data_IF_873836167870
#
_entry.id   IF_873836167870
#
_cell.length_a   1.000
_cell.length_b   1.000
_cell.length_c   1.000
_cell.angle_alpha   90.00
_cell.angle_beta   90.00
_cell.angle_gamma   90.00
#
_symmetry.space_group_name_H-M   'P 1'
#
loop_
_entity.id
_entity.type
_entity.pdbx_description
1 polymer ?
#
# COMPACT_ATOMS: atom_id res chain seq x y z
N UNK A 1 -22.82 17.09 38.22
CA UNK A 1 -21.97 15.84 37.32
C UNK A 1 -20.99 17.01 37.17
N UNK A 2 -19.89 16.86 38.01
CA UNK A 2 -18.74 18.16 37.57
C UNK A 2 -18.30 17.01 36.11
N UNK A 3 -18.21 18.34 34.91
CA UNK A 3 -17.12 17.34 33.59
C UNK A 3 -16.11 18.27 33.96
N UNK A 4 -15.05 18.49 34.78
CA UNK A 4 -13.50 18.79 34.83
C UNK A 4 -12.69 17.27 34.19
N UNK A 5 -12.51 17.11 33.35
CA UNK A 5 -11.40 16.62 32.32
C UNK A 5 -10.58 17.69 32.09
N UNK A 6 -9.70 18.29 33.03
CA UNK A 6 -8.55 19.24 32.34
C UNK A 6 -7.28 18.46 32.13
N UNK A 7 -7.19 17.66 30.79
CA UNK A 7 -6.14 17.04 30.66
C UNK A 7 -5.07 18.38 30.08
N UNK A 8 -4.42 18.43 31.70
CA UNK A 8 -3.33 19.07 31.26
C UNK A 8 -2.12 18.40 30.37
N UNK A 9 -2.09 18.63 28.75
CA UNK A 9 -1.45 18.37 27.69
C UNK A 9 -0.41 19.25 28.02
N UNK A 10 0.40 19.10 28.46
CA UNK A 10 2.14 20.16 28.28
C UNK A 10 2.21 19.83 26.95
N UNK A 11 2.84 21.18 26.72
CA UNK A 11 3.36 21.15 24.76
C UNK A 11 3.98 19.94 24.62
N UNK A 12 4.28 19.51 23.45
CA UNK A 12 4.73 18.37 22.84
C UNK A 12 6.05 18.66 23.22
N UNK A 13 6.83 18.40 23.91
CA UNK A 13 8.19 18.01 23.93
C UNK A 13 8.82 17.17 22.75
N UNK A 14 10.35 17.78 21.81
CA UNK A 14 10.84 16.73 21.20
C UNK A 14 11.28 15.80 21.67
N UNK A 15 12.00 14.90 21.26
CA UNK A 15 12.89 13.77 21.43
C UNK A 15 14.22 14.62 21.66
N UNK A 16 15.24 14.02 22.94
CA UNK A 16 16.28 14.39 24.08
C UNK A 16 17.14 14.19 22.88
N UNK A 17 17.06 12.83 21.44
CA UNK A 17 18.08 12.78 20.78
C UNK A 17 17.80 13.30 19.17
N UNK A 18 16.69 14.28 19.12
CA UNK A 18 16.83 15.65 18.39
C UNK A 18 16.43 14.76 17.12
N UNK A 19 15.84 13.65 17.13
CA UNK A 19 14.87 12.75 15.75
C UNK A 19 14.40 13.11 14.98
N UNK A 20 13.46 14.28 15.16
CA UNK A 20 12.37 14.88 14.30
C UNK A 20 10.90 14.55 15.01
N UNK A 21 10.98 13.39 16.18
CA UNK A 21 9.56 13.02 17.01
C UNK A 21 9.53 13.55 18.49
N UNK A 22 8.52 13.25 18.87
CA UNK A 22 8.01 14.15 20.47
C UNK A 22 8.58 12.76 21.45
N UNK A 23 9.19 13.58 22.11
CA UNK A 23 9.71 12.65 23.47
C UNK A 23 8.56 12.62 24.39
N UNK A 24 8.16 11.62 25.25
CA UNK A 24 7.52 11.64 26.45
C UNK A 24 8.14 11.24 27.96
N UNK A 25 7.22 12.32 28.76
CA UNK A 25 7.69 12.18 29.93
C UNK A 25 8.51 11.28 30.71
N UNK A 26 7.43 10.19 30.44
CA UNK A 26 7.18 8.88 30.90
C UNK A 26 8.74 8.37 30.54
N UNK A 27 9.45 8.40 29.25
CA UNK A 27 10.28 8.00 28.69
C UNK A 27 11.12 9.09 28.51
N UNK A 28 11.58 9.69 29.64
CA UNK A 28 12.97 10.46 30.04
C UNK A 28 12.78 11.14 28.65
N UNK A 29 11.74 12.10 28.58
CA UNK A 29 11.76 12.62 26.94
C UNK A 29 12.04 12.15 25.51
N UNK A 30 12.24 10.84 25.71
CA UNK A 30 12.85 10.19 24.09
C UNK A 30 11.53 9.57 23.49
N UNK A 31 12.01 9.66 22.70
CA UNK A 31 10.47 9.08 21.41
C UNK A 31 10.06 7.70 21.63
N UNK A 32 9.69 6.69 21.35
CA UNK A 32 9.17 5.66 21.44
C UNK A 32 10.63 4.35 20.81
N UNK A 33 11.11 5.29 19.65
CA UNK A 33 12.32 4.01 18.77
C UNK A 33 13.82 4.71 20.04
N UNK A 34 14.14 6.03 19.89
CA UNK A 34 15.12 6.29 20.90
C UNK A 34 15.40 6.00 22.20
N UNK A 35 14.35 5.73 22.76
CA UNK A 35 14.25 4.87 24.31
C UNK A 35 13.91 3.52 24.68
N UNK A 36 13.84 2.97 23.63
CA UNK A 36 14.80 1.46 22.56
C UNK A 36 16.08 1.43 22.86
N UNK A 37 16.82 2.34 21.99
CA UNK A 37 18.24 2.59 21.79
C UNK A 37 18.67 3.27 23.35
N UNK A 38 18.37 3.84 24.00
CA UNK A 38 18.66 4.28 25.32
C UNK A 38 18.14 3.07 26.55
N UNK A 39 17.81 2.32 26.37
CA UNK A 39 17.89 1.59 27.43
C UNK A 39 18.75 0.19 26.71
N UNK A 40 19.15 0.61 25.68
CA UNK A 40 20.10 -0.85 25.71
C UNK A 40 21.68 -0.16 25.81
N UNK A 41 21.65 1.10 25.49
CA UNK A 41 22.90 1.81 26.25
C UNK A 41 23.17 1.92 27.69
N UNK A 42 21.94 1.96 28.58
CA UNK A 42 21.56 1.87 29.73
C UNK A 42 22.44 0.54 30.55
N UNK A 43 21.60 -0.71 30.05
CA UNK A 43 22.05 -2.03 30.20
C UNK A 43 23.45 -2.05 29.77
N UNK A 44 24.13 -1.64 29.41
CA UNK A 44 25.61 -1.87 28.45
C UNK A 44 26.43 -0.95 29.78
N UNK A 45 26.16 0.40 30.17
CA UNK A 45 26.77 0.99 31.03
C UNK A 45 26.64 0.35 32.46
N UNK A 46 25.38 -0.56 32.83
CA UNK A 46 25.35 -0.78 34.00
C UNK A 46 26.41 -2.60 34.46
N UNK A 47 26.88 -2.89 33.28
CA UNK A 47 28.02 -4.05 33.40
C UNK A 47 29.58 -3.15 33.05
N UNK A 48 29.58 -1.72 33.48
CA UNK A 48 31.38 -1.46 33.52
C UNK A 48 31.28 -1.10 35.04
N UNK A 49 30.59 -1.10 36.02
CA UNK A 49 31.07 -1.09 37.34
C UNK A 49 32.35 -1.93 37.95
N UNK A 50 33.55 -1.98 37.39
CA UNK A 50 34.51 -2.82 37.55
C UNK A 50 35.35 -2.05 36.99
N UNK A 51 36.47 -0.82 37.45
CA UNK A 51 37.65 -0.66 37.43
C UNK A 51 37.66 0.46 36.50
N UNK A 52 37.98 1.60 36.83
CA UNK A 52 38.95 2.77 36.89
C UNK A 52 39.02 3.99 35.92
N UNK A 53 38.22 5.33 36.34
CA UNK A 53 39.00 6.60 35.54
C UNK A 53 39.88 6.05 34.68
N UNK A 54 40.45 6.34 33.80
CA UNK A 54 40.93 7.66 33.01
C UNK A 54 40.22 8.58 32.52
N UNK A 55 40.31 10.01 32.53
CA UNK A 55 39.98 10.97 31.65
C UNK A 55 41.31 11.17 30.48
N UNK A 56 40.50 11.03 29.63
CA UNK A 56 41.05 12.35 28.17
C UNK A 56 39.98 12.39 27.36
N UNK A 57 39.43 13.61 27.47
CA UNK A 57 39.30 14.57 26.86
C UNK A 57 39.92 14.60 24.83
N UNK A 58 39.23 14.34 24.35
CA UNK A 58 39.64 15.04 22.80
C UNK A 58 38.51 15.18 22.00
N UNK A 59 37.87 16.56 22.14
CA UNK A 59 37.15 17.55 21.35
C UNK A 59 38.01 17.87 19.94
N UNK A 60 38.25 17.67 18.93
CA UNK A 60 38.61 18.20 17.42
C UNK A 60 37.14 18.05 16.87
N UNK A 61 36.35 19.35 16.94
CA UNK A 61 36.23 19.89 15.49
C UNK A 61 37.22 20.08 14.22
N UNK A 62 36.78 19.79 13.51
CA UNK A 62 36.93 20.36 11.90
C UNK A 62 36.23 20.05 10.98
N UNK A 63 35.25 20.72 10.36
CA UNK A 63 35.22 21.75 9.27
C UNK A 63 35.73 20.85 8.52
N UNK A 64 34.57 21.12 7.11
CA UNK A 64 34.54 22.65 5.86
C UNK A 64 33.49 21.83 4.93
N UNK A 65 32.97 22.55 4.35
CA UNK A 65 32.59 22.73 2.94
C UNK A 65 31.77 21.13 1.95
N UNK A 66 30.56 21.57 1.78
CA UNK A 66 30.43 22.84 1.07
C UNK A 66 28.65 22.35 -0.14
N UNK A 67 27.96 23.27 0.21
CA UNK A 67 26.38 22.77 -0.79
C UNK A 67 26.38 22.75 -1.73
N UNK A 68 24.87 22.64 -2.78
CA UNK A 68 25.14 22.85 -3.76
C UNK A 68 24.34 21.58 -4.70
N UNK A 69 23.90 21.41 -6.06
CA UNK A 69 22.24 21.64 -6.07
C UNK A 69 22.25 20.71 -7.04
N UNK A 70 20.54 20.44 -8.04
CA UNK A 70 20.39 20.09 -8.81
C UNK A 70 20.60 18.82 -9.90
N UNK A 71 20.15 18.60 -10.96
CA UNK A 71 19.37 18.80 -11.61
C UNK A 71 18.32 17.45 -12.12
N UNK A 72 17.07 18.12 -12.75
CA UNK A 72 15.99 17.83 -13.83
C UNK A 72 16.59 16.89 -15.17
N UNK A 73 16.66 15.73 -15.61
CA UNK A 73 16.25 15.82 -17.24
C UNK A 73 14.71 14.55 -17.03
N UNK A 74 13.72 15.42 -17.72
CA UNK A 74 12.73 14.61 -18.55
C UNK A 74 13.16 14.55 -20.42
N UNK A 75 12.59 12.77 -20.43
CA UNK A 75 12.17 13.22 -22.36
C UNK A 75 11.17 12.33 -22.58
N UNK A 76 9.84 13.15 -22.51
CA UNK A 76 9.12 12.39 -23.54
C UNK A 76 9.26 12.58 -24.87
N UNK A 77 8.59 11.84 -25.60
CA UNK A 77 8.55 12.06 -27.06
C UNK A 77 7.28 11.48 -27.71
N UNK A 78 6.35 12.14 -28.23
CA UNK A 78 4.61 12.08 -28.37
C UNK A 78 4.92 11.35 -29.68
N UNK A 79 3.78 10.63 -30.28
CA UNK A 79 3.25 10.79 -31.74
C UNK A 79 3.10 9.40 -32.76
N UNK A 80 2.77 8.40 -33.29
CA UNK A 80 1.68 9.08 -34.02
C UNK A 80 0.59 8.17 -34.39
N UNK A 81 -0.55 8.28 -34.49
CA UNK A 81 -1.87 7.25 -35.42
C UNK A 81 -1.78 6.53 -36.53
N UNK A 82 -2.37 5.76 -36.30
CA UNK A 82 -3.10 5.09 -37.70
C UNK A 82 -3.51 4.04 -38.34
N UNK A 83 -4.35 3.00 -37.43
CA UNK A 83 -5.90 2.68 -38.57
C UNK A 83 -5.86 2.19 -39.51
N UNK A 84 -5.67 0.73 -39.31
CA UNK A 84 -6.83 -0.42 -40.59
C UNK A 84 -7.89 -0.85 -39.81
N UNK A 85 -9.14 -0.67 -40.30
CA UNK A 85 -10.09 -0.96 -39.98
C UNK A 85 -10.42 -1.89 -41.18
N UNK A 86 -10.70 -3.53 -40.68
CA UNK A 86 -11.63 -3.93 -41.84
C UNK A 86 -12.85 -4.80 -41.39
N UNK A 87 -14.08 -4.78 -41.78
CA UNK A 87 -14.77 -5.37 -41.49
C UNK A 87 -14.97 -6.92 -42.31
N UNK A 88 -15.89 -7.93 -41.31
CA UNK A 88 -16.42 -9.04 -41.83
C UNK A 88 -17.40 -9.53 -40.57
N UNK A 89 -18.55 -9.78 -41.16
CA UNK A 89 -20.32 -10.27 -40.25
C UNK A 89 -19.65 -11.47 -40.68
N UNK A 90 -19.98 -12.36 -39.39
CA UNK A 90 -20.64 -13.58 -39.65
C UNK A 90 -21.36 -13.96 -38.64
N UNK A 91 -22.54 -14.27 -38.22
CA UNK A 91 -23.58 -14.65 -37.57
C UNK A 91 -23.49 -16.45 -37.74
N UNK A 92 -23.39 -16.81 -36.49
CA UNK A 92 -24.12 -18.12 -35.96
C UNK A 92 -24.15 -18.42 -34.17
N UNK A 93 -25.37 -18.33 -34.16
CA UNK A 93 -26.04 -19.13 -32.68
C UNK A 93 -25.89 -20.44 -33.12
N UNK A 94 -26.00 -21.52 -32.40
CA UNK A 94 -26.93 -22.09 -31.53
C UNK A 94 -27.09 -22.18 -30.49
N UNK A 95 -27.88 -22.09 -29.01
CA UNK A 95 -28.72 -23.05 -29.00
C UNK A 95 -28.50 -23.55 -27.20
N UNK A 96 -29.03 -23.06 -26.55
CA UNK A 96 -30.06 -23.95 -25.18
C UNK A 96 -29.31 -25.15 -25.13
N UNK A 97 -29.04 -25.09 -23.58
CA UNK A 97 -29.53 -26.00 -22.55
C UNK A 97 -29.62 -25.53 -20.98
N UNK A 98 -30.79 -25.55 -20.34
CA UNK A 98 -31.35 -25.33 -19.35
C UNK A 98 -31.46 -26.87 -18.59
N UNK A 99 -30.16 -27.09 -17.66
CA UNK A 99 -30.55 -28.18 -16.77
C UNK A 99 -29.81 -27.82 -15.32
N UNK A 100 -30.95 -27.70 -14.52
CA UNK A 100 -30.84 -27.68 -13.27
C UNK A 100 -30.54 -28.67 -12.32
N UNK A 101 -29.88 -28.35 -10.92
CA UNK A 101 -29.83 -29.33 -10.06
C UNK A 101 -29.28 -30.78 -10.16
N UNK A 102 -27.86 -30.94 -9.60
CA UNK A 102 -28.16 -31.67 -8.48
C UNK A 102 -26.84 -31.05 -7.35
N UNK A 103 -26.96 -31.33 -6.19
CA UNK A 103 -26.32 -31.41 -5.23
C UNK A 103 -25.70 -32.55 -4.67
N UNK A 104 -24.30 -33.16 -4.64
CA UNK A 104 -24.43 -34.22 -4.10
C UNK A 104 -22.46 -33.94 -3.51
N UNK A 105 -22.63 -33.83 -1.92
CA UNK A 105 -21.46 -33.71 -1.53
C UNK A 105 -20.38 -35.05 -1.94
N UNK A 106 -19.25 -35.02 -2.63
CA UNK A 106 -17.75 -35.47 -2.31
C UNK A 106 -17.31 -35.02 -1.89
N UNK A 107 -16.47 -35.73 -0.24
CA UNK A 107 -15.47 -35.25 0.24
C UNK A 107 -14.01 -35.89 -0.86
N UNK A 108 -13.57 -34.76 -1.05
CA UNK A 108 -12.43 -35.33 -1.77
C UNK A 108 -11.11 -34.66 -0.98
N UNK A 109 -10.77 -35.55 -0.72
CA UNK A 109 -9.19 -35.01 0.29
C UNK A 109 -8.08 -34.34 -0.70
N UNK A 110 -8.58 -33.43 -0.39
CA UNK A 110 -7.26 -32.32 -1.28
C UNK A 110 -6.00 -31.95 -0.60
N UNK A 111 -5.24 -32.38 -1.39
CA UNK A 111 -3.73 -32.82 -0.97
C UNK A 111 -3.53 -30.91 -1.42
N UNK A 112 -3.30 -30.13 0.38
CA UNK A 112 -2.44 -28.77 0.44
C UNK A 112 -1.50 -28.85 -0.42
N UNK A 113 -1.31 -28.25 -1.52
CA UNK A 113 -0.36 -27.84 -1.98
C UNK A 113 -0.05 -26.41 -1.03
N UNK A 114 0.95 -26.07 -1.21
CA UNK A 114 1.94 -25.08 -0.50
C UNK A 114 1.27 -24.06 -1.48
N UNK A 115 0.33 -23.38 -1.63
CA UNK A 115 -0.05 -22.15 -2.50
C UNK A 115 1.01 -21.07 -2.28
N UNK A 116 2.26 -21.08 -2.94
CA UNK A 116 3.21 -19.79 -2.88
C UNK A 116 2.46 -18.73 -3.72
N UNK A 117 1.65 -18.10 -3.28
CA UNK A 117 1.96 -16.71 -3.89
C UNK A 117 3.45 -15.82 -4.34
N UNK A 118 3.69 -15.81 -5.31
CA UNK A 118 4.37 -15.30 -6.07
C UNK A 118 3.88 -13.79 -6.89
N UNK A 119 4.16 -12.77 -6.98
CA UNK A 119 4.56 -11.77 -7.84
C UNK A 119 4.43 -12.32 -9.45
N UNK A 120 3.62 -12.20 -10.10
CA UNK A 120 3.59 -12.52 -11.54
C UNK A 120 4.52 -11.21 -12.38
N UNK A 121 4.85 -10.55 -11.88
CA UNK A 121 5.88 -9.33 -12.67
C UNK A 121 7.76 -9.98 -12.24
N UNK A 122 7.93 -10.24 -11.02
CA UNK A 122 8.85 -9.93 -10.40
C UNK A 122 9.44 -11.28 -9.64
N UNK A 123 8.29 -11.90 -9.44
CA UNK A 123 8.15 -13.66 -8.59
C UNK A 123 9.02 -13.25 -7.37
N UNK A 124 9.03 -12.35 -6.39
CA UNK A 124 9.02 -12.06 -5.52
C UNK A 124 8.02 -12.65 -4.64
N UNK A 125 8.21 -13.63 -3.76
CA UNK A 125 7.02 -13.98 -2.93
C UNK A 125 6.37 -12.65 -1.90
N UNK A 126 5.04 -12.97 -1.95
CA UNK A 126 4.17 -11.74 -1.27
C UNK A 126 3.11 -12.48 -0.16
N UNK A 127 3.51 -14.00 0.27
CA UNK A 127 3.01 -14.27 1.13
C UNK A 127 1.40 -14.03 1.49
N UNK A 128 0.90 -13.97 2.34
CA UNK A 128 -0.23 -13.77 2.94
C UNK A 128 -0.99 -12.33 2.41
N UNK A 129 -0.03 -11.47 1.92
CA UNK A 129 -0.21 -10.15 1.59
C UNK A 129 -0.32 -9.78 -0.01
N UNK A 130 -0.35 -11.01 -0.67
CA UNK A 130 -0.36 -10.71 -2.32
C UNK A 130 -2.21 -10.02 -2.81
N UNK A 131 -1.56 -9.38 -3.28
CA UNK A 131 -2.73 -8.45 -4.12
C UNK A 131 -3.46 -9.54 -5.21
N UNK A 132 -4.38 -9.61 -5.68
CA UNK A 132 -4.99 -10.18 -6.69
C UNK A 132 -5.43 -9.07 -7.32
N UNK A 133 -5.62 -9.20 -8.88
CA UNK A 133 -5.85 -8.53 -9.54
C UNK A 133 -7.14 -8.92 -10.24
N UNK A 134 -7.56 -8.26 -11.43
CA UNK A 134 -8.87 -8.56 -12.07
C UNK A 134 -8.72 -9.67 -13.44
N UNK A 135 -7.41 -9.63 -13.46
CA UNK A 135 -6.77 -10.50 -14.59
C UNK A 135 -6.76 -11.68 -14.28
N UNK A 136 -6.68 -11.72 -12.77
CA UNK A 136 -6.47 -13.25 -12.08
C UNK A 136 -5.19 -13.55 -11.36
N UNK A 137 -4.15 -12.61 -11.72
CA UNK A 137 -3.03 -12.97 -10.86
C UNK A 137 -2.98 -12.12 -9.93
N UNK A 138 -1.61 -12.56 -8.89
CA UNK A 138 -1.56 -12.12 -7.57
C UNK A 138 -0.36 -10.95 -7.69
N UNK A 139 -0.11 -10.01 -7.13
CA UNK A 139 1.32 -9.32 -7.26
C UNK A 139 1.75 -8.62 -6.18
N UNK A 140 2.66 -7.95 -5.95
CA UNK A 140 2.95 -7.42 -5.05
C UNK A 140 2.64 -5.93 -5.06
N UNK A 141 3.40 -5.08 -3.91
CA UNK A 141 2.42 -3.69 -3.63
C UNK A 141 3.35 -3.11 -4.39
N UNK A 142 4.45 -2.96 -4.93
CA UNK A 142 4.64 -2.54 -6.26
C UNK A 142 4.14 -2.62 -7.80
N UNK A 143 3.59 -3.77 -8.17
CA UNK A 143 3.44 -4.24 -9.60
C UNK A 143 2.09 -4.85 -9.28
N UNK A 144 1.11 -3.92 -8.35
CA UNK A 144 -0.73 -4.38 -8.02
C UNK A 144 -1.23 -3.28 -9.42
N UNK A 145 -0.88 -2.50 -9.49
CA UNK A 145 -1.38 -1.49 -10.34
C UNK A 145 -1.38 -1.73 -12.14
N UNK A 146 -2.32 -1.53 -12.68
CA UNK A 146 -3.01 -2.23 -14.06
C UNK A 146 -2.00 -1.61 -15.00
N UNK A 147 -1.46 -0.31 -14.77
CA UNK A 147 -0.58 0.23 -15.97
C UNK A 147 0.84 -0.59 -15.81
N UNK A 148 1.28 -1.56 -14.62
CA UNK A 148 2.79 -1.61 -14.12
C UNK A 148 2.85 -3.05 -15.08
N UNK A 149 1.54 -4.07 -14.56
CA UNK A 149 1.72 -5.40 -15.57
C UNK A 149 1.04 -5.66 -16.75
N UNK A 150 0.56 -4.51 -17.67
CA UNK A 150 0.09 -4.29 -18.90
C UNK A 150 -1.42 -5.53 -18.31
N UNK A 151 -2.24 -4.52 -17.23
CA UNK A 151 -3.46 -5.58 -16.93
C UNK A 151 -4.23 -5.87 -18.38
N UNK A 152 -4.60 -6.84 -18.72
CA UNK A 152 -5.86 -7.38 -19.88
C UNK A 152 -7.11 -6.92 -19.73
N UNK A 153 -7.41 -6.51 -18.39
CA UNK A 153 -8.85 -6.86 -18.09
C UNK A 153 -9.47 -5.22 -18.24
N UNK A 154 -10.71 -5.10 -19.12
CA UNK A 154 -11.02 -4.43 -19.46
C UNK A 154 -12.58 -3.46 -18.48
N UNK A 155 -11.52 -2.31 -17.57
CA UNK A 155 -12.07 -1.84 -16.53
C UNK A 155 -12.74 -0.80 -16.92
N UNK A 156 -13.17 -0.30 -18.18
CA UNK A 156 -14.28 0.61 -18.65
C UNK A 156 -15.36 -0.13 -19.37
N UNK A 157 -15.91 -1.41 -19.93
CA UNK A 157 -17.07 -1.74 -20.04
C UNK A 157 -17.60 -2.70 -18.64
N UNK A 158 -16.37 -3.19 -17.77
CA UNK A 158 -16.81 -3.34 -16.47
C UNK A 158 -17.30 -2.58 -15.54
N UNK A 159 -16.94 -1.17 -15.13
CA UNK A 159 -17.38 -0.33 -14.74
C UNK A 159 -18.70 0.62 -15.23
N UNK A 160 -19.11 0.60 -16.93
CA UNK A 160 -20.25 1.02 -17.52
C UNK A 160 -21.58 -0.20 -16.99
N UNK A 161 -21.00 -1.64 -17.15
CA UNK A 161 -22.14 -2.15 -17.03
C UNK A 161 -22.64 -2.62 -15.10
N UNK A 162 -21.23 -1.76 -14.74
CA UNK A 162 -21.58 -1.66 -12.82
C UNK A 162 -23.03 -0.20 -12.51
N UNK A 163 -21.86 1.02 -13.87
CA UNK A 163 -23.05 1.55 -13.55
C UNK A 163 -24.04 1.50 -14.00
N UNK A 164 -24.48 0.95 -15.07
CA UNK A 164 -25.89 0.07 -15.70
C UNK A 164 -26.54 0.18 -14.70
N UNK A 165 -26.25 -1.62 -14.01
CA UNK A 165 -26.88 -2.34 -13.04
C UNK A 165 -27.83 -1.20 -11.73
N UNK A 166 -26.21 -0.21 -11.11
CA UNK A 166 -26.75 0.47 -10.25
C UNK A 166 -27.62 1.65 -10.38
N UNK A 167 -28.05 1.76 -11.84
CA UNK A 167 -28.72 3.15 -12.14
C UNK A 167 -30.20 3.28 -12.36
N UNK A 168 -30.37 3.70 -11.22
CA UNK A 168 -32.42 3.60 -11.02
C UNK A 168 -32.84 4.65 -12.44
N UNK A 169 -33.97 4.22 -13.09
CA UNK A 169 -34.15 5.12 -14.09
C UNK A 169 -35.04 6.08 -13.26
N UNK A 170 -34.78 7.63 -13.52
CA UNK A 170 -35.87 8.30 -13.24
C UNK A 170 -36.64 9.02 -14.48
N UNK A 171 -38.01 8.00 -14.87
CA UNK A 171 -38.72 8.64 -15.55
C UNK A 171 -40.03 9.62 -14.80
N UNK A 172 -40.20 10.63 -15.22
CA UNK A 172 -41.58 11.35 -14.65
C UNK A 172 -42.39 11.77 -15.46
N UNK A 173 -43.48 11.62 -15.53
CA UNK A 173 -44.70 10.94 -16.38
C UNK A 173 -44.68 12.81 -17.18
N UNK A 174 -45.26 12.91 -18.38
CA UNK A 174 -44.88 14.14 -19.44
C UNK A 174 -46.11 14.52 -18.93
N UNK A 175 -45.69 15.79 -18.22
CA UNK A 175 -47.43 16.57 -17.76
C UNK A 175 -48.42 17.49 -19.03
N UNK A 176 -49.34 16.99 -19.05
CA UNK A 176 -50.68 17.59 -20.30
C UNK A 176 -50.24 18.98 -20.00
N UNK A 177 -50.29 19.70 -21.46
CA UNK A 177 -51.28 20.96 -21.43
C UNK A 177 -52.24 21.28 -20.95
N UNK A 178 -52.24 21.94 -20.13
CA UNK A 178 -53.80 22.49 -19.91
C UNK A 178 -54.37 23.60 -20.93
#
# INVERSE_FOLDING_TARGET
>A
MNNDRDQHTSPPVMCKNNCGFCGSPANENYCSKCYREHLKRKSLLINTNTSNSNTNTNTNTDTTDTVDTVDTVDKVVNGTDNVEFETTVETATPETNKLENKLENKEEEENKEEESYSCSVCGKMVGLLGFSCRCGNVFCSLHRQANVHNCQFDYKSYNRLQLQRKSVKVVADKLERI
#
